data_IF_399986256936
#
_entry.id   IF_399986256936
#
_cell.length_a   1.000
_cell.length_b   1.000
_cell.length_c   1.000
_cell.angle_alpha   90.00
_cell.angle_beta   90.00
_cell.angle_gamma   90.00
#
_symmetry.space_group_name_H-M   'P 1'
#
loop_
_entity.id
_entity.type
_entity.pdbx_description
1 polymer ?
#
# COMPACT_ATOMS: atom_id res chain seq x y z
N UNK A 1 18.25 79.52 -45.95
CA UNK A 1 18.46 79.92 -44.60
C UNK A 1 18.38 79.17 -44.11
N UNK A 2 19.88 78.24 -43.02
CA UNK A 2 19.56 77.28 -41.64
C UNK A 2 17.52 77.15 -41.07
N UNK A 3 17.44 75.65 -40.78
CA UNK A 3 18.12 75.26 -39.90
C UNK A 3 17.27 73.50 -40.07
N UNK A 4 18.19 72.47 -39.60
CA UNK A 4 17.73 70.98 -39.52
C UNK A 4 16.64 71.01 -37.76
N UNK A 5 16.26 70.15 -37.86
CA UNK A 5 15.93 69.10 -36.63
C UNK A 5 15.70 67.44 -37.18
N UNK A 6 16.13 66.68 -37.35
CA UNK A 6 15.95 65.28 -36.89
C UNK A 6 14.86 65.17 -36.29
N UNK A 7 13.74 63.88 -36.29
CA UNK A 7 13.68 63.19 -34.49
C UNK A 7 12.79 61.92 -35.46
N UNK A 8 13.64 60.97 -35.72
CA UNK A 8 12.96 59.70 -34.55
C UNK A 8 12.36 58.76 -35.06
N UNK A 9 12.63 57.18 -35.48
CA UNK A 9 11.89 56.11 -35.28
C UNK A 9 10.96 55.96 -33.64
N UNK A 10 9.60 55.15 -33.59
CA UNK A 10 9.61 54.28 -33.74
C UNK A 10 9.36 52.63 -34.21
N UNK A 11 10.20 51.64 -34.03
CA UNK A 11 10.09 50.38 -35.01
C UNK A 11 9.36 49.82 -33.72
N UNK A 12 8.23 49.18 -33.46
CA UNK A 12 7.26 48.36 -32.55
C UNK A 12 7.84 47.16 -33.11
N UNK A 13 8.88 46.55 -32.11
CA UNK A 13 9.22 45.08 -31.99
C UNK A 13 8.02 44.72 -31.20
N UNK A 14 7.65 43.76 -31.55
CA UNK A 14 6.61 42.87 -31.44
C UNK A 14 7.31 41.82 -30.27
N UNK A 15 7.65 41.39 -29.16
CA UNK A 15 7.84 40.56 -28.23
C UNK A 15 7.14 39.34 -28.41
N UNK A 16 6.95 38.50 -28.95
CA UNK A 16 6.59 36.95 -29.35
C UNK A 16 6.75 36.70 -27.48
N UNK A 17 6.57 36.69 -26.44
CA UNK A 17 6.67 35.92 -24.93
C UNK A 17 5.82 34.90 -25.53
N UNK A 18 6.72 33.75 -26.25
CA UNK A 18 6.23 32.51 -25.69
C UNK A 18 6.26 32.18 -24.49
N UNK A 19 4.80 31.94 -23.79
CA UNK A 19 4.94 31.31 -22.99
C UNK A 19 5.02 29.69 -22.42
N UNK A 20 6.17 29.45 -22.50
CA UNK A 20 6.11 28.29 -21.95
C UNK A 20 5.34 27.97 -20.64
N UNK A 21 4.28 27.12 -20.89
CA UNK A 21 3.81 26.34 -20.33
C UNK A 21 4.16 25.15 -19.64
N UNK A 22 4.94 25.72 -18.57
CA UNK A 22 5.75 24.62 -17.74
C UNK A 22 4.53 23.11 -17.80
N UNK A 23 4.60 22.21 -18.27
CA UNK A 23 3.96 20.94 -17.87
C UNK A 23 4.34 20.97 -16.90
N UNK A 24 3.69 21.03 -15.58
CA UNK A 24 3.69 20.41 -14.26
C UNK A 24 3.14 18.89 -14.64
N UNK A 25 4.09 18.11 -14.70
CA UNK A 25 3.76 16.52 -14.02
C UNK A 25 2.58 16.68 -12.93
N UNK A 26 1.30 15.87 -13.79
CA UNK A 26 0.26 15.64 -13.21
C UNK A 26 0.85 14.77 -11.84
N UNK A 27 0.37 15.22 -11.16
CA UNK A 27 0.25 13.70 -10.03
C UNK A 27 0.46 12.50 -10.27
N UNK A 28 1.29 11.78 -10.71
CA UNK A 28 1.11 10.23 -11.26
C UNK A 28 0.40 9.96 -10.29
N UNK A 29 -0.57 9.41 -10.11
CA UNK A 29 -1.94 8.47 -9.45
C UNK A 29 -1.24 7.16 -8.62
N UNK A 30 -0.94 7.23 -7.13
CA UNK A 30 -0.45 6.21 -6.33
C UNK A 30 -1.31 4.53 -6.45
N UNK A 31 -1.48 3.97 -8.14
CA UNK A 31 -1.52 2.83 -8.28
C UNK A 31 -0.54 1.79 -8.21
N UNK A 32 -0.59 1.16 -7.47
CA UNK A 32 0.83 -0.46 -7.78
C UNK A 32 0.08 -0.95 -9.23
N UNK A 33 1.44 -1.35 -9.64
CA UNK A 33 1.55 -2.50 -10.95
C UNK A 33 0.77 -3.65 -10.79
N UNK A 34 0.15 -4.21 -12.27
CA UNK A 34 -0.88 -5.50 -11.57
C UNK A 34 0.40 -6.59 -12.85
N UNK A 35 1.19 -6.40 -13.13
CA UNK A 35 1.80 -7.00 -14.49
C UNK A 35 3.31 -7.24 -13.83
N UNK A 36 3.53 -8.14 -13.17
CA UNK A 36 5.42 -8.18 -12.80
C UNK A 36 5.96 -9.63 -13.10
N UNK A 37 6.27 -9.29 -14.74
CA UNK A 37 7.37 -10.04 -15.26
C UNK A 37 8.88 -9.39 -15.74
N UNK A 38 8.42 -8.08 -14.79
CA UNK A 38 9.51 -6.89 -15.01
C UNK A 38 10.06 -7.08 -13.71
N UNK A 39 9.82 -7.35 -12.62
CA UNK A 39 10.64 -7.38 -11.42
C UNK A 39 10.83 -8.53 -10.33
N UNK A 40 11.49 -8.89 -9.20
CA UNK A 40 11.28 -10.01 -8.51
C UNK A 40 11.59 -9.68 -6.89
N UNK A 41 11.39 -10.37 -6.60
CA UNK A 41 11.53 -10.14 -4.45
C UNK A 41 12.90 -10.26 -4.36
N UNK A 42 14.07 -11.27 -5.41
CA UNK A 42 15.08 -12.13 -4.94
C UNK A 42 15.83 -10.66 -4.63
N UNK A 43 16.72 -10.84 -3.38
CA UNK A 43 17.45 -9.86 -2.78
C UNK A 43 18.94 -10.57 -4.06
N UNK A 44 19.31 -8.90 -4.32
CA UNK A 44 21.00 -9.54 -4.44
C UNK A 44 20.49 -9.99 -6.42
N UNK A 45 19.56 -9.71 -7.04
CA UNK A 45 19.07 -10.30 -8.07
C UNK A 45 19.12 -8.83 -8.87
N UNK A 46 19.45 -8.80 -10.71
CA UNK A 46 19.68 -7.76 -11.20
C UNK A 46 17.83 -6.95 -11.17
N UNK A 47 17.24 -8.09 -11.52
CA UNK A 47 15.79 -6.71 -10.74
C UNK A 47 15.10 -7.26 -9.53
N UNK A 48 15.85 -7.17 -8.57
CA UNK A 48 15.52 -7.72 -7.38
C UNK A 48 15.21 -6.30 -6.90
N UNK A 49 14.79 -6.20 -5.52
CA UNK A 49 14.27 -5.35 -4.68
C UNK A 49 15.04 -3.88 -4.61
N UNK A 50 16.31 -4.07 -3.97
CA UNK A 50 17.66 -2.89 -4.11
C UNK A 50 17.48 -2.50 -5.77
N UNK A 51 17.22 -3.15 -6.74
CA UNK A 51 17.95 -2.63 -7.80
C UNK A 51 16.08 -1.68 -8.70
N UNK A 52 14.79 -2.51 -8.11
CA UNK A 52 13.86 -1.70 -8.77
C UNK A 52 13.58 -0.30 -9.40
N UNK A 53 14.52 0.74 -8.87
CA UNK A 53 14.41 2.05 -8.81
C UNK A 53 15.48 2.25 -10.15
N UNK A 54 16.05 1.31 -10.39
CA UNK A 54 17.02 1.35 -12.27
C UNK A 54 16.33 0.59 -13.56
N UNK A 55 14.97 -0.15 -12.89
CA UNK A 55 14.91 -0.98 -14.03
C UNK A 55 13.83 0.12 -15.05
N UNK A 56 13.20 1.03 -14.19
CA UNK A 56 12.56 2.09 -15.05
C UNK A 56 12.75 3.22 -14.52
N UNK A 57 12.22 4.31 -15.69
CA UNK A 57 12.57 6.07 -14.89
C UNK A 57 11.35 6.00 -14.07
N UNK A 58 10.07 5.35 -14.93
CA UNK A 58 9.12 5.60 -13.70
C UNK A 58 8.96 4.95 -12.09
N UNK A 59 9.85 3.84 -11.69
CA UNK A 59 10.29 3.38 -11.17
C UNK A 59 11.04 4.07 -10.22
N UNK A 60 11.91 5.26 -10.42
CA UNK A 60 12.79 5.99 -10.01
C UNK A 60 12.70 5.91 -8.39
N UNK A 61 11.59 6.32 -8.08
CA UNK A 61 11.22 6.37 -6.67
C UNK A 61 11.50 4.95 -5.66
N UNK A 62 11.34 4.30 -6.29
CA UNK A 62 11.80 2.68 -5.34
C UNK A 62 13.26 3.10 -4.92
N UNK A 63 14.33 3.75 -5.68
CA UNK A 63 15.86 3.51 -4.89
C UNK A 63 15.71 5.24 -4.50
N UNK A 64 15.28 6.15 -4.96
CA UNK A 64 15.35 7.34 -4.41
C UNK A 64 14.67 8.37 -3.27
N UNK A 65 13.64 7.16 -3.18
CA UNK A 65 12.51 8.02 -2.11
C UNK A 65 13.35 7.72 -0.52
N UNK A 66 12.51 8.55 0.27
CA UNK A 66 12.77 9.09 1.85
C UNK A 66 11.49 8.30 2.14
N UNK A 67 10.80 8.32 1.95
CA UNK A 67 9.26 7.73 2.80
C UNK A 67 8.67 6.67 2.35
N UNK A 68 9.71 6.03 2.10
CA UNK A 68 9.78 4.34 1.79
C UNK A 68 8.71 3.56 2.48
N UNK A 69 8.29 2.17 1.72
CA UNK A 69 7.48 1.40 2.76
C UNK A 69 8.14 0.27 2.33
N UNK A 70 8.02 -1.06 3.27
CA UNK A 70 7.58 -1.44 4.44
C UNK A 70 8.71 -0.43 5.82
N UNK A 71 8.32 -0.10 6.92
CA UNK A 71 9.08 0.36 7.43
C UNK A 71 8.94 -1.12 8.82
N UNK A 72 9.77 -0.92 10.15
CA UNK A 72 9.90 -1.61 11.75
C UNK A 72 9.17 -0.42 12.18
N UNK A 73 7.95 -1.00 12.96
CA UNK A 73 6.83 -0.77 13.76
C UNK A 73 7.13 -0.80 15.15
N UNK A 74 7.63 0.23 15.44
CA UNK A 74 8.29 -0.07 17.47
C UNK A 74 7.25 1.08 18.06
N UNK A 75 6.53 -0.15 19.36
CA UNK A 75 6.56 1.21 20.49
C UNK A 75 7.35 1.92 21.08
N UNK A 76 8.30 1.89 21.28
CA UNK A 76 9.83 2.76 21.44
C UNK A 76 9.86 4.27 21.15
N UNK A 77 9.43 4.22 19.50
CA UNK A 77 9.52 5.04 18.81
C UNK A 77 8.25 5.74 17.93
N UNK A 78 7.47 5.27 18.44
CA UNK A 78 6.11 5.73 18.14
C UNK A 78 5.79 6.25 19.22
N UNK A 79 4.89 7.99 18.55
CA UNK A 79 4.30 8.92 19.42
C UNK A 79 2.84 8.34 19.86
N UNK A 80 2.57 8.17 21.34
CA UNK A 80 0.93 8.01 21.61
C UNK A 80 0.58 8.95 21.07
N UNK A 81 -0.70 8.63 20.46
CA UNK A 81 -1.71 10.04 19.77
C UNK A 81 -2.75 9.68 19.84
N UNK A 82 -3.34 9.61 21.06
CA UNK A 82 -5.19 9.82 21.22
C UNK A 82 -6.06 10.00 20.45
N UNK A 83 -5.58 11.31 19.95
CA UNK A 83 -6.44 12.19 18.89
C UNK A 83 -6.62 11.63 17.86
N UNK A 84 -6.36 10.65 17.30
CA UNK A 84 -6.02 10.32 15.77
C UNK A 84 -7.46 9.79 16.02
N UNK A 85 -8.30 8.74 17.60
CA UNK A 85 -9.12 8.34 17.49
C UNK A 85 -9.73 6.79 16.34
N UNK A 86 -10.79 6.27 16.75
CA UNK A 86 -11.14 5.13 16.21
C UNK A 86 -11.01 5.09 14.35
N UNK A 87 -10.18 3.95 13.88
CA UNK A 87 -10.83 4.16 12.48
C UNK A 87 -12.25 3.96 11.97
N UNK A 88 -12.50 5.09 11.47
CA UNK A 88 -13.77 6.19 10.73
C UNK A 88 -14.57 4.82 8.87
N UNK A 89 -14.79 3.83 9.54
CA UNK A 89 -15.43 2.95 7.86
C UNK A 89 -16.47 2.99 8.01
N UNK A 90 -16.22 3.36 6.55
CA UNK A 90 -18.27 2.82 5.91
C UNK A 90 -18.24 1.85 4.86
N UNK A 91 -17.66 0.92 5.73
CA UNK A 91 -17.69 -0.31 4.46
C UNK A 91 -18.87 -0.93 4.13
N UNK A 92 -18.73 -1.79 3.02
CA UNK A 92 -20.70 -2.84 2.45
C UNK A 92 -19.97 -3.65 2.00
N UNK A 93 -20.92 -4.77 1.86
CA UNK A 93 -20.19 -5.48 0.81
C UNK A 93 -20.66 -5.14 -0.85
N UNK A 94 -19.90 -5.89 -1.72
CA UNK A 94 -19.70 -5.62 -3.33
C UNK A 94 -19.21 -6.85 -3.66
N UNK A 95 -19.44 -6.77 -5.31
CA UNK A 95 -19.08 -7.61 -6.28
C UNK A 95 -17.58 -7.39 -6.30
N UNK A 96 -17.38 -8.88 -5.91
CA UNK A 96 -15.51 -8.64 -6.00
C UNK A 96 -15.01 -9.95 -7.02
N UNK A 97 -13.63 -9.88 -7.92
CA UNK A 97 -13.21 -10.82 -8.36
C UNK A 97 -11.71 -11.39 -7.46
N UNK A 98 -11.58 -12.28 -7.41
CA UNK A 98 -9.91 -12.73 -6.48
C UNK A 98 -9.37 -13.09 -7.76
N UNK A 99 -7.99 -12.15 -7.94
CA UNK A 99 -6.85 -12.20 -8.92
C UNK A 99 -5.50 -12.66 -8.70
N UNK A 100 -5.50 -13.69 -9.53
CA UNK A 100 -3.78 -13.50 -9.03
C UNK A 100 -2.54 -12.65 -10.38
N UNK A 101 -1.85 -11.71 -9.54
CA UNK A 101 -1.29 -10.96 -10.16
C UNK A 101 0.49 -11.37 -10.58
N UNK A 102 0.22 -12.52 -10.50
CA UNK A 102 1.88 -13.10 -10.65
C UNK A 102 2.44 -13.00 -9.20
N UNK A 103 2.32 -11.96 -8.83
CA UNK A 103 2.91 -11.63 -7.59
C UNK A 103 2.55 -12.02 -6.52
N UNK A 104 1.33 -11.69 -6.34
CA UNK A 104 0.57 -11.71 -4.70
C UNK A 104 -1.12 -12.29 -5.42
N UNK A 105 -1.80 -12.48 -4.91
CA UNK A 105 -3.20 -12.76 -4.86
C UNK A 105 -3.88 -11.81 -4.05
N UNK A 106 -4.64 -11.22 -5.02
CA UNK A 106 -5.91 -9.81 -4.39
C UNK A 106 -7.24 -10.42 -5.01
N UNK A 107 -8.00 -9.40 -3.98
CA UNK A 107 -9.29 -9.35 -4.03
C UNK A 107 -9.67 -8.12 -4.88
N UNK A 108 -10.07 -7.98 -6.18
CA UNK A 108 -10.49 -6.43 -6.32
C UNK A 108 -11.73 -6.19 -6.48
N UNK A 109 -12.27 -5.13 -5.64
CA UNK A 109 -13.99 -4.91 -5.55
C UNK A 109 -13.89 -4.20 -6.95
N UNK A 110 -15.13 -4.58 -7.73
CA UNK A 110 -15.68 -4.11 -8.87
C UNK A 110 -17.23 -3.18 -8.49
N UNK A 111 -17.36 -2.68 -7.49
CA UNK A 111 -18.49 -1.44 -7.29
C UNK A 111 -17.43 -0.91 -5.88
N UNK A 112 -18.77 -0.13 -5.37
CA UNK A 112 -18.45 0.21 -4.38
C UNK A 112 -18.53 -0.68 -2.91
N UNK A 113 -17.39 -1.20 -2.42
CA UNK A 113 -17.28 -1.96 -1.45
C UNK A 113 -17.05 -0.61 -0.02
N UNK A 114 -17.16 0.88 0.07
CA UNK A 114 -17.72 1.72 0.60
C UNK A 114 -15.99 2.36 1.39
N UNK A 115 -15.75 2.99 2.40
CA UNK A 115 -14.31 3.82 2.86
C UNK A 115 -13.91 4.09 3.82
N UNK A 116 -12.76 4.10 4.11
CA UNK A 116 -11.96 5.15 5.26
C UNK A 116 -12.35 6.25 5.28
N UNK A 117 -12.66 6.98 6.32
CA UNK A 117 -12.45 8.10 6.75
C UNK A 117 -11.32 8.79 7.19
N UNK A 118 -10.69 9.44 6.73
CA UNK A 118 -9.12 10.39 7.17
C UNK A 118 -9.36 11.58 6.74
N UNK A 119 -8.91 12.21 8.78
CA UNK A 119 -9.09 14.23 7.96
C UNK A 119 -9.84 14.57 7.33
N UNK A 120 -11.33 14.26 7.01
CA UNK A 120 -12.39 14.50 6.02
C UNK A 120 -12.60 13.94 4.70
N UNK A 121 -11.29 13.40 4.34
CA UNK A 121 -10.61 13.20 3.21
C UNK A 121 -11.55 11.61 2.84
N UNK A 122 -12.61 10.86 2.23
CA UNK A 122 -12.92 9.46 2.02
C UNK A 122 -11.65 9.16 1.01
N UNK A 123 -11.13 8.12 1.68
CA UNK A 123 -10.71 6.97 0.79
C UNK A 123 -11.22 5.42 -0.12
N UNK A 124 -11.94 5.67 -0.90
CA UNK A 124 -12.59 4.25 -1.11
C UNK A 124 -11.85 3.50 -1.22
N UNK A 125 -12.23 2.15 -0.93
CA UNK A 125 -11.75 0.41 -0.90
C UNK A 125 -11.61 -0.17 -2.59
N UNK A 126 -10.38 -0.28 -2.69
CA UNK A 126 -10.02 -0.66 -3.78
C UNK A 126 -10.41 -2.42 -4.29
N UNK A 127 -8.89 -2.52 -3.54
CA UNK A 127 -8.86 -3.94 -3.68
C UNK A 127 -7.98 -4.44 -1.91
N UNK A 128 -7.90 -5.54 -2.03
CA UNK A 128 -6.97 -6.17 -0.61
C UNK A 128 -6.21 -7.20 -1.67
N UNK A 129 -4.79 -7.05 -0.63
CA UNK A 129 -4.03 -8.29 -1.33
C UNK A 129 -3.11 -8.98 -0.09
N UNK A 130 -2.16 -9.73 -0.52
CA UNK A 130 -1.29 -10.58 0.47
C UNK A 130 0.39 -10.39 0.59
N UNK A 131 0.70 -10.12 1.59
CA UNK A 131 2.06 -10.57 1.40
C UNK A 131 2.64 -11.90 2.28
N UNK A 132 3.51 -12.66 1.84
CA UNK A 132 3.98 -14.09 2.90
C UNK A 132 5.76 -13.81 2.21
N UNK A 133 6.40 -13.79 3.47
CA UNK A 133 6.11 -13.14 5.28
C UNK A 133 5.50 -12.06 4.72
N UNK A 134 5.43 -11.34 6.18
CA UNK A 134 4.84 -9.88 6.36
C UNK A 134 5.78 -8.61 5.95
N UNK A 135 5.80 -7.65 5.08
CA UNK A 135 6.23 -6.77 4.80
C UNK A 135 6.60 -5.52 6.19
N UNK A 136 5.99 -5.35 6.57
CA UNK A 136 6.21 -4.30 8.36
C UNK A 136 6.47 -5.24 9.06
N UNK A 137 7.61 -5.17 10.16
CA UNK A 137 8.22 -6.18 11.29
C UNK A 137 7.28 -4.77 12.22
N UNK A 138 7.34 -5.32 13.93
CA UNK A 138 6.38 -5.52 15.18
C UNK A 138 7.76 -5.03 15.73
N UNK A 139 8.20 -4.62 16.55
CA UNK A 139 9.30 -4.52 17.61
C UNK A 139 10.19 -5.12 17.02
N UNK A 140 10.89 -5.02 15.21
CA UNK A 140 11.29 -5.94 14.41
C UNK A 140 11.40 -7.40 14.67
N UNK A 141 10.03 -7.82 14.93
CA UNK A 141 9.23 -9.10 14.64
C UNK A 141 8.59 -9.30 13.01
N UNK A 142 9.39 -10.04 11.98
CA UNK A 142 8.29 -10.01 11.12
C UNK A 142 7.61 -11.47 11.48
N UNK A 143 6.34 -11.13 10.64
CA UNK A 143 5.29 -12.18 10.77
C UNK A 143 5.13 -12.93 9.40
N UNK A 144 4.48 -13.83 9.32
CA UNK A 144 4.03 -15.20 8.30
C UNK A 144 3.27 -14.69 7.67
N UNK A 145 2.01 -13.47 7.28
CA UNK A 145 1.27 -13.17 7.06
C UNK A 145 1.03 -11.59 6.88
N UNK A 146 1.21 -10.61 5.76
CA UNK A 146 0.41 -9.57 5.89
C UNK A 146 -0.80 -9.46 5.35
N UNK A 147 -1.62 -8.47 5.56
CA UNK A 147 -3.12 -8.34 4.48
C UNK A 147 -2.86 -6.51 4.22
N UNK A 148 -2.78 -6.43 3.26
CA UNK A 148 -2.97 -4.88 2.78
C UNK A 148 -4.39 -4.81 2.20
N UNK A 149 -4.91 -3.33 2.78
CA UNK A 149 -6.24 -2.98 2.12
C UNK A 149 -6.52 -1.37 1.52
N UNK A 150 -5.99 -1.76 0.11
CA UNK A 150 -5.60 -0.51 -0.30
C UNK A 150 -6.92 0.83 -0.89
N UNK A 151 -6.64 1.46 -0.36
CA UNK A 151 -7.86 2.56 -0.51
C UNK A 151 -7.44 3.76 -1.40
N UNK A 152 -7.99 4.59 -2.68
CA UNK A 152 -7.95 5.73 -3.05
C UNK A 152 -8.57 6.74 -2.59
N UNK A 153 -8.45 8.39 -2.72
CA UNK A 153 -9.43 9.30 -2.71
C UNK A 153 -9.62 9.16 -4.17
N UNK A 154 -10.82 10.47 -4.21
CA UNK A 154 -11.34 11.14 -5.56
C UNK A 154 -9.89 11.85 -6.39
N UNK A 155 -8.80 12.03 -5.25
CA UNK A 155 -7.76 12.51 -6.11
C UNK A 155 -6.44 11.88 -6.53
N UNK A 156 -7.09 10.38 -5.95
CA UNK A 156 -5.81 9.30 -5.94
C UNK A 156 -4.89 9.26 -5.08
N UNK A 157 -5.49 10.16 -4.26
CA UNK A 157 -4.09 9.65 -3.15
C UNK A 157 -5.01 8.50 -1.99
N UNK A 158 -3.22 7.69 -2.06
CA UNK A 158 -3.68 6.04 -1.44
C UNK A 158 -3.39 6.44 0.34
N UNK A 159 -4.80 5.31 0.96
CA UNK A 159 -4.46 5.06 2.03
C UNK A 159 -4.74 3.64 2.24
N UNK A 160 -3.70 2.97 2.91
CA UNK A 160 -3.60 1.42 2.97
C UNK A 160 -3.35 1.14 4.41
N UNK A 161 -4.10 -0.14 4.85
CA UNK A 161 -4.73 -0.55 5.89
C UNK A 161 -3.79 -1.67 6.16
N UNK A 162 -2.25 -2.20 6.99
CA UNK A 162 -2.09 -3.06 7.16
C UNK A 162 -2.69 -4.08 8.03
N UNK A 163 -2.62 -5.61 8.33
CA UNK A 163 -3.32 -6.21 9.29
C UNK A 163 -1.85 -7.28 9.19
N UNK A 164 -1.44 -7.80 10.53
CA UNK A 164 -0.33 -8.79 10.65
C UNK A 164 -0.75 -10.01 11.00
N UNK A 165 -0.03 -11.19 10.50
CA UNK A 165 -0.59 -12.86 11.06
C UNK A 165 0.70 -13.52 11.60
N UNK A 166 0.20 -14.25 12.79
CA UNK A 166 0.91 -15.37 12.62
C UNK A 166 0.62 -16.78 12.61
N UNK A 167 1.03 -17.47 12.72
CA UNK A 167 0.74 -18.86 12.52
C UNK A 167 -0.56 -19.36 13.43
N UNK A 168 -1.68 -19.91 13.38
CA UNK A 168 -2.51 -20.25 14.17
C UNK A 168 -3.85 -20.77 13.64
N UNK A 169 -5.31 -19.94 14.44
CA UNK A 169 -6.23 -20.18 13.81
C UNK A 169 -6.51 -19.84 12.55
N UNK A 170 -7.50 -20.48 11.82
CA UNK A 170 -7.74 -20.58 10.49
C UNK A 170 -8.68 -18.58 10.76
N UNK A 171 -8.77 -17.65 9.52
CA UNK A 171 -8.74 -16.83 9.28
C UNK A 171 -9.81 -16.95 8.32
N UNK A 172 -11.37 -16.75 9.34
CA UNK A 172 -12.72 -16.07 8.55
C UNK A 172 -12.73 -15.75 7.38
N UNK A 173 -11.66 -14.39 6.92
CA UNK A 173 -12.01 -14.46 5.56
C UNK A 173 -11.33 -14.48 4.57
N UNK A 174 -10.03 -15.23 4.89
CA UNK A 174 -9.27 -15.92 4.02
C UNK A 174 -9.87 -17.40 4.05
N UNK A 175 -10.83 -17.60 4.42
CA UNK A 175 -11.72 -19.22 4.43
C UNK A 175 -12.61 -19.22 4.09
N UNK A 176 -13.53 -17.90 3.21
CA UNK A 176 -14.64 -17.86 2.46
C UNK A 176 -13.72 -17.67 0.82
N UNK A 177 -12.55 -17.41 0.85
CA UNK A 177 -11.61 -17.55 -0.66
C UNK A 177 -10.69 -18.89 -0.99
N UNK A 178 -10.93 -19.74 -0.12
CA UNK A 178 -10.01 -20.99 0.12
C UNK A 178 -10.59 -21.67 -1.11
N UNK A 179 -12.02 -22.12 -1.52
CA UNK A 179 -12.40 -22.40 -3.08
C UNK A 179 -11.81 -21.93 -4.10
N UNK A 180 -11.91 -21.17 -4.20
CA UNK A 180 -11.13 -19.54 -5.17
C UNK A 180 -9.42 -19.97 -5.39
N UNK A 181 -9.32 -19.52 -4.23
CA UNK A 181 -7.42 -20.23 -4.02
C UNK A 181 -7.15 -21.21 -4.26
N UNK A 182 -7.81 -22.35 -4.25
CA UNK A 182 -7.43 -23.70 -4.47
C UNK A 182 -7.42 -24.22 -5.92
N UNK A 183 -8.84 -23.53 -6.65
CA UNK A 183 -8.79 -23.10 -8.13
C UNK A 183 -7.42 -22.74 -8.93
N UNK A 184 -7.09 -21.71 -8.60
CA UNK A 184 -5.98 -20.49 -8.81
C UNK A 184 -4.83 -21.17 -8.51
N UNK A 185 -4.11 -21.99 -7.80
CA UNK A 185 -3.38 -22.88 -7.92
C UNK A 185 -3.54 -24.11 -8.28
N UNK A 186 -4.59 -24.20 -9.09
CA UNK A 186 -4.38 -25.52 -9.79
C UNK A 186 -4.48 -25.44 -11.35
N UNK A 187 -5.24 -24.23 -12.04
CA UNK A 187 -5.60 -24.01 -13.31
C UNK A 187 -4.76 -22.89 -13.78
N UNK A 188 -4.29 -21.89 -12.96
CA UNK A 188 -2.85 -20.96 -14.37
C UNK A 188 -3.84 -19.80 -14.62
N UNK A 189 -5.49 -19.93 -13.93
CA UNK A 189 -6.47 -18.69 -14.31
C UNK A 189 -5.71 -17.41 -13.34
N UNK A 190 -5.84 -16.69 -13.77
CA UNK A 190 -5.61 -15.45 -13.31
C UNK A 190 -6.70 -14.35 -13.12
N UNK A 191 -7.94 -14.79 -12.77
CA UNK A 191 -8.77 -14.12 -12.54
C UNK A 191 -10.06 -14.70 -12.46
N UNK A 192 -11.08 -14.70 -11.29
CA UNK A 192 -12.19 -15.86 -10.83
C UNK A 192 -13.53 -14.19 -10.39
N UNK A 193 -14.55 -14.61 -10.05
CA UNK A 193 -15.49 -14.28 -9.79
C UNK A 193 -15.76 -14.49 -8.40
N UNK A 194 -15.85 -14.05 -7.48
CA UNK A 194 -15.83 -14.40 -5.91
C UNK A 194 -17.14 -14.03 -5.35
N UNK A 195 -18.42 -13.51 -6.25
CA UNK A 195 -19.91 -12.57 -5.75
C UNK A 195 -19.89 -11.85 -4.99
N UNK A 196 -20.55 -11.69 -4.27
CA UNK A 196 -20.23 -10.39 -2.78
C UNK A 196 -19.39 -11.20 -2.08
N UNK A 197 -18.43 -9.61 -1.70
CA UNK A 197 -17.92 -10.17 -0.54
C UNK A 197 -17.61 -9.33 0.67
N UNK A 198 -17.79 -9.12 2.12
CA UNK A 198 -18.18 -8.37 2.59
C UNK A 198 -16.31 -7.85 3.28
N UNK A 199 -16.11 -6.63 3.25
CA UNK A 199 -14.67 -6.33 3.81
C UNK A 199 -14.51 -5.72 4.70
N UNK A 200 -15.59 -5.85 5.94
CA UNK A 200 -15.78 -5.61 7.02
C UNK A 200 -15.32 -6.82 8.10
N UNK A 201 -15.12 -8.02 7.30
CA UNK A 201 -14.19 -9.09 8.02
C UNK A 201 -12.33 -8.87 7.33
N UNK A 202 -11.92 -8.24 6.89
CA UNK A 202 -10.69 -8.35 6.65
C UNK A 202 -9.82 -7.31 7.90
N UNK A 203 -10.69 -5.85 7.66
CA UNK A 203 -10.10 -4.83 8.58
C UNK A 203 -9.90 -5.10 9.31
N UNK A 204 -9.30 -6.16 10.18
CA UNK A 204 -9.12 -6.51 11.54
C UNK A 204 -9.66 -5.47 13.14
N UNK A 205 -9.34 -5.63 13.61
CA UNK A 205 -9.83 -4.63 15.07
C UNK A 205 -9.02 -3.02 15.11
N UNK A 206 -9.75 -1.92 15.36
CA UNK A 206 -9.22 -0.74 14.98
C UNK A 206 -8.92 -0.43 16.25
N UNK A 207 -8.97 -1.34 17.53
CA UNK A 207 -8.60 -0.68 18.74
C UNK A 207 -7.22 -0.10 18.93
N UNK A 208 -6.36 -0.44 18.43
CA UNK A 208 -5.06 -0.08 18.38
C UNK A 208 -3.88 -0.73 17.09
N UNK A 209 -3.31 1.15 16.26
CA UNK A 209 -2.91 0.97 15.44
C UNK A 209 -1.64 1.84 15.18
N UNK A 210 -0.72 1.83 14.42
CA UNK A 210 0.36 2.72 14.22
C UNK A 210 -0.35 3.74 12.95
N UNK A 211 -0.03 4.74 12.78
CA UNK A 211 -0.23 5.84 11.51
C UNK A 211 1.19 6.53 11.35
N UNK A 212 1.85 6.44 9.69
CA UNK A 212 2.44 7.15 9.26
C UNK A 212 2.48 7.40 7.55
N UNK A 213 3.09 7.85 6.80
CA UNK A 213 3.58 8.67 5.92
C UNK A 213 4.58 7.46 5.11
N UNK A 214 3.92 7.11 4.18
CA UNK A 214 5.14 5.89 3.15
C UNK A 214 5.04 5.86 2.07
N UNK A 215 5.33 4.92 1.28
CA UNK A 215 5.02 4.55 -0.20
C UNK A 215 4.18 3.49 -0.33
N UNK A 216 3.98 3.42 -1.63
CA UNK A 216 3.25 2.13 -2.12
C UNK A 216 4.53 0.75 -2.24
N UNK A 217 4.34 -0.29 -1.51
CA UNK A 217 5.41 -1.56 -1.41
C UNK A 217 5.97 -2.40 -2.36
N UNK A 218 5.24 -2.05 -3.73
CA UNK A 218 5.67 -2.57 -5.26
C UNK A 218 6.16 -1.53 -5.84
N UNK A 219 7.00 -1.56 -7.02
CA UNK A 219 6.92 -0.28 -8.33
C UNK A 219 5.12 0.19 -8.61
N UNK A 220 5.25 1.51 -8.72
CA UNK A 220 6.76 2.22 -8.71
C UNK A 220 6.79 3.22 -7.34
N UNK A 221 6.50 2.22 -6.32
CA UNK A 221 6.82 2.70 -5.10
C UNK A 221 6.72 4.45 -4.78
N UNK A 222 5.31 4.74 -5.20
CA UNK A 222 5.01 6.11 -4.82
C UNK A 222 4.77 6.03 -3.57
N UNK A 223 5.49 7.69 -3.13
CA UNK A 223 4.91 7.89 -1.70
C UNK A 223 3.90 8.99 -1.50
N UNK A 224 3.95 9.24 -0.29
CA UNK A 224 2.37 9.86 -0.01
C UNK A 224 1.47 9.44 0.56
N UNK A 225 1.23 7.73 0.51
CA UNK A 225 0.79 6.50 1.56
C UNK A 225 0.54 6.61 2.60
N UNK A 226 -0.87 7.12 3.22
CA UNK A 226 -1.06 7.06 4.50
C UNK A 226 -0.97 5.85 4.83
N UNK A 227 -0.27 5.44 5.58
CA UNK A 227 -0.48 3.58 6.07
C UNK A 227 -1.29 3.85 7.60
N UNK A 228 -1.87 2.82 8.23
CA UNK A 228 -2.72 1.94 8.82
C UNK A 228 -2.04 0.85 9.42
N UNK A 229 -1.06 0.34 10.35
CA UNK A 229 -0.85 -0.95 10.45
C UNK A 229 -1.47 -1.50 11.97
N UNK A 230 -2.72 -2.25 12.29
CA UNK A 230 -3.23 -2.36 12.99
C UNK A 230 -2.37 -3.28 13.93
N UNK A 231 -2.45 -3.28 14.79
CA UNK A 231 -1.35 -3.30 16.25
C UNK A 231 -1.30 -4.64 16.68
N UNK A 232 -2.68 -5.32 16.73
CA UNK A 232 -3.44 -6.44 16.89
C UNK A 232 -2.82 -7.57 15.87
N UNK A 233 -1.95 -8.24 16.25
CA UNK A 233 -1.66 -9.81 15.18
C UNK A 233 -2.65 -10.45 15.05
N UNK A 234 -3.29 -11.04 13.78
CA UNK A 234 -3.84 -11.96 13.57
C UNK A 234 -3.77 -13.05 13.44
N UNK A 235 -4.68 -14.32 13.14
CA UNK A 235 -3.96 -15.45 13.05
C UNK A 235 -4.45 -16.18 11.60
N UNK A 236 -3.59 -16.63 11.27
CA UNK A 236 -3.83 -17.61 9.84
C UNK A 236 -3.47 -19.00 10.36
N UNK A 237 -3.96 -20.21 9.37
CA UNK A 237 -3.35 -21.37 9.79
C UNK A 237 -2.52 -21.80 8.91
N UNK A 238 -1.63 -22.73 8.67
CA UNK A 238 -0.77 -23.50 7.61
C UNK A 238 -0.99 -23.53 6.38
N UNK A 239 -2.43 -23.96 6.60
CA UNK A 239 -3.32 -24.24 5.37
C UNK A 239 -2.91 -23.49 4.58
N UNK A 240 -4.32 -22.34 5.01
CA UNK A 240 -4.36 -20.40 4.43
C UNK A 240 -3.26 -20.24 3.51
N UNK A 241 -2.12 -20.27 4.60
CA UNK A 241 -0.81 -20.03 3.82
C UNK A 241 -0.02 -20.03 2.84
N UNK A 242 -0.18 -21.52 2.82
CA UNK A 242 -0.14 -22.60 1.79
C UNK A 242 -0.95 -22.07 0.34
N UNK A 243 -2.15 -22.11 0.78
CA UNK A 243 -2.57 -21.72 -0.41
C UNK A 243 -2.60 -20.86 -0.79
N UNK A 244 -2.37 -19.59 -0.45
CA UNK A 244 -1.93 -18.25 -0.99
C UNK A 244 -0.57 -18.46 -1.91
N UNK A 245 0.97 -19.10 -1.09
CA UNK A 245 1.67 -19.28 -1.48
C UNK A 245 2.02 -20.25 -2.86
N UNK A 246 1.16 -21.54 -3.17
CA UNK A 246 0.47 -22.09 -4.15
C UNK A 246 0.26 -21.05 -4.94
N UNK A 247 -0.41 -20.27 -4.81
CA UNK A 247 -1.17 -19.63 -6.25
C UNK A 247 -0.63 -18.64 -6.80
N UNK A 248 0.93 -17.61 -6.50
CA UNK A 248 1.16 -16.98 -7.03
C UNK A 248 2.56 -17.51 -7.95
N UNK A 249 3.08 -16.81 -8.58
CA UNK A 249 4.01 -17.52 -9.26
C UNK A 249 5.06 -18.14 -8.82
N UNK A 250 5.74 -19.46 -9.51
CA UNK A 250 7.03 -20.00 -9.10
C UNK A 250 8.31 -18.87 -8.56
N UNK A 251 8.52 -18.77 -7.41
CA UNK A 251 9.68 -17.84 -6.89
C UNK A 251 9.06 -16.62 -6.40
N UNK A 252 7.94 -16.58 -6.34
CA UNK A 252 7.07 -15.41 -5.50
C UNK A 252 6.49 -15.86 -4.15
N UNK A 253 6.51 -16.82 -3.94
CA UNK A 253 6.46 -17.80 -2.86
C UNK A 253 6.51 -16.22 -1.19
N UNK A 254 7.53 -16.07 -1.49
CA UNK A 254 8.25 -14.91 -0.81
C UNK A 254 8.08 -13.46 -1.33
N UNK A 255 7.03 -12.35 -1.35
CA UNK A 255 6.79 -11.36 -2.17
C UNK A 255 7.05 -10.05 -1.21
N UNK A 256 7.96 -10.69 -0.36
CA UNK A 256 8.04 -9.11 0.99
C UNK A 256 9.32 -8.02 0.45
N UNK A 257 8.65 -6.87 0.42
CA UNK A 257 9.92 -5.80 0.18
C UNK A 257 10.65 -5.93 1.20
N UNK A 258 12.20 -5.99 1.33
CA UNK A 258 12.39 -5.78 2.87
C UNK A 258 12.77 -4.17 3.30
N UNK A 259 12.57 -4.17 4.75
CA UNK A 259 12.74 -3.02 5.47
C UNK A 259 13.17 -1.73 5.23
N UNK A 260 12.45 -0.47 4.68
CA UNK A 260 13.40 0.48 4.47
C UNK A 260 13.38 1.91 5.39
N UNK A 261 14.49 2.50 5.29
CA UNK A 261 15.08 3.73 6.07
C UNK A 261 13.61 4.56 6.57
N UNK A 262 13.90 4.40 8.02
CA UNK A 262 12.53 5.74 8.81
C UNK A 262 12.96 6.71 8.61
N UNK A 263 14.49 7.66 7.88
CA UNK A 263 14.72 8.65 7.48
C UNK A 263 13.97 9.57 8.44
N UNK A 264 13.77 9.64 9.99
CA UNK A 264 13.11 10.83 10.74
C UNK A 264 11.58 10.75 10.47
N UNK A 265 10.91 9.86 9.90
CA UNK A 265 9.57 10.25 9.83
C UNK A 265 8.82 9.95 11.10
N UNK A 266 7.59 10.49 11.55
CA UNK A 266 7.21 10.51 12.53
C UNK A 266 6.31 9.44 12.54
N UNK A 267 6.40 8.71 13.26
CA UNK A 267 4.75 6.76 13.47
C UNK A 267 4.16 7.56 14.81
N UNK A 268 2.59 7.89 14.41
CA UNK A 268 1.81 7.59 15.90
C UNK A 268 1.21 6.30 16.17
N UNK A 269 1.04 6.49 17.52
CA UNK A 269 0.25 5.28 18.12
C UNK A 269 -1.30 5.21 18.43
N UNK A 270 -2.11 5.18 18.06
CA UNK A 270 -3.35 5.08 18.96
C UNK A 270 -3.42 3.80 19.59
N UNK A 271 -4.35 3.97 20.55
CA UNK A 271 -5.02 2.49 21.10
C UNK A 271 -5.97 3.19 22.01
N UNK A 272 -7.63 2.66 21.73
CA UNK A 272 -8.15 2.90 22.71
C UNK A 272 -8.77 2.57 24.03
N UNK A 273 -7.63 2.22 24.45
CA UNK A 273 -7.77 1.46 26.05
C UNK A 273 -6.47 2.14 26.65
N UNK A 274 -6.36 2.81 27.82
CA UNK A 274 -4.88 2.51 28.56
C UNK A 274 -4.31 1.17 28.99
N UNK A 275 -4.98 0.48 28.76
CA UNK A 275 -4.59 -1.03 29.02
C UNK A 275 -3.45 -1.58 28.51
N UNK A 276 -1.94 -0.92 28.52
CA UNK A 276 -0.65 -1.60 27.72
C UNK A 276 -0.92 -2.97 27.92
N UNK A 277 -1.08 -3.63 28.79
CA UNK A 277 -0.93 -5.24 29.42
C UNK A 277 -2.09 -6.10 28.12
N UNK A 278 -2.70 -5.56 27.96
CA UNK A 278 -3.85 -6.59 27.24
C UNK A 278 -3.26 -7.14 25.97
N UNK A 279 -2.39 -5.99 25.24
CA UNK A 279 -2.11 -6.28 23.91
C UNK A 279 -0.15 -6.61 23.96
N UNK A 280 0.39 -6.21 24.87
CA UNK A 280 1.37 -7.51 25.24
C UNK A 280 1.43 -8.79 25.37
N UNK A 281 0.33 -8.90 26.18
CA UNK A 281 0.39 -10.75 26.54
C UNK A 281 -0.40 -11.53 25.92
N UNK A 282 -0.36 -11.28 24.08
CA UNK A 282 -0.78 -12.09 23.55
C UNK A 282 0.71 -12.81 22.44
N UNK A 283 1.52 -11.83 22.76
CA UNK A 283 2.58 -11.78 22.62
C UNK A 283 3.47 -13.17 22.59
N UNK A 284 3.52 -13.85 24.05
CA UNK A 284 4.13 -14.79 24.52
C UNK A 284 3.36 -16.15 24.71
N UNK A 285 3.14 -16.75 23.73
CA UNK A 285 2.53 -18.45 23.56
C UNK A 285 2.60 -18.73 22.31
#
# INVERSE_FOLDING_TARGET
>A
MRSARHLHLPVWALLLLLHFSAFVPGARGQQETDDESEFSYDCGSENGPENWGKIKEEWATCGTGRMQSPIDLSDRHAAQTPNLGYLNHSYRSAKASIVNRGHDIAVTFQGDAGSLWINGTAYHLTQVHWHSPSEHHLNSHQYSLELHMVHLSTENKAAVIGRLYKIGRRDHFLHKLEPYLRRMAGTKEKEENVGVVDPWEARGDGEAYYRYTGSLTTPACGEGVIWTVIKRVATVSTHQLKLLTDAVHDGLEMNARPLQKLNGRDISLFCAHDDHERYYAAADY
#
